data_IF_010808890754
#
_entry.id   IF_010808890754
#
_cell.length_a   1.000
_cell.length_b   1.000
_cell.length_c   1.000
_cell.angle_alpha   90.00
_cell.angle_beta   90.00
_cell.angle_gamma   90.00
#
_symmetry.space_group_name_H-M   'P 1'
#
loop_
_entity.id
_entity.type
_entity.pdbx_description
1 polymer ?
#
# COMPACT_ATOMS: atom_id res chain seq x y z
N UNK A 1 -6.32 4.38 -30.93
CA UNK A 1 -5.39 4.79 -29.53
C UNK A 1 -5.26 6.06 -28.82
N UNK A 2 -5.60 6.15 -28.02
CA UNK A 2 -5.59 7.79 -27.69
C UNK A 2 -4.46 8.07 -26.29
N UNK A 3 -3.86 8.90 -26.55
CA UNK A 3 -2.57 9.05 -25.78
C UNK A 3 -2.87 10.51 -25.33
N UNK A 4 -1.99 10.75 -23.95
CA UNK A 4 -1.82 11.74 -23.21
C UNK A 4 -0.58 12.00 -22.81
N UNK A 5 -0.51 13.62 -22.60
CA UNK A 5 0.99 14.20 -22.42
C UNK A 5 0.97 14.03 -20.56
N UNK A 6 1.56 13.55 -19.94
CA UNK A 6 1.52 14.37 -18.38
C UNK A 6 3.08 15.09 -18.32
N UNK A 7 3.19 16.19 -17.18
CA UNK A 7 4.26 16.96 -17.25
C UNK A 7 4.97 16.25 -15.90
N UNK A 8 6.29 16.17 -16.54
CA UNK A 8 6.95 15.10 -15.67
C UNK A 8 8.06 15.87 -15.57
N UNK A 9 9.32 15.79 -14.49
CA UNK A 9 10.64 16.09 -14.70
C UNK A 9 11.38 14.35 -15.18
N UNK A 10 12.73 14.86 -15.57
CA UNK A 10 13.22 15.64 -16.54
C UNK A 10 11.90 16.24 -18.00
N UNK A 11 11.84 15.10 -18.46
CA UNK A 11 11.03 15.69 -19.69
C UNK A 11 9.37 15.24 -19.30
N UNK A 12 8.55 15.44 -20.44
CA UNK A 12 7.21 15.14 -20.08
C UNK A 12 6.96 13.80 -20.87
N UNK A 13 6.51 13.06 -20.62
CA UNK A 13 5.84 11.98 -20.44
C UNK A 13 4.54 11.39 -21.30
N UNK A 14 5.00 10.30 -22.09
CA UNK A 14 3.35 10.14 -22.92
C UNK A 14 2.49 8.72 -22.61
N UNK A 15 1.26 8.82 -22.14
CA UNK A 15 1.10 7.37 -21.55
C UNK A 15 -0.35 7.38 -22.00
N UNK A 16 -0.71 5.67 -22.74
CA UNK A 16 -1.94 5.35 -23.29
C UNK A 16 -2.71 5.21 -21.84
N UNK A 17 -3.81 5.89 -22.02
CA UNK A 17 -5.14 5.25 -20.11
C UNK A 17 -5.19 4.48 -20.22
N UNK A 18 -5.54 3.43 -21.34
CA UNK A 18 -6.35 2.45 -21.54
C UNK A 18 -5.11 1.29 -21.06
N UNK A 19 -4.16 1.40 -20.76
CA UNK A 19 -2.33 0.53 -20.88
C UNK A 19 -1.96 1.35 -20.05
N UNK A 20 -2.56 1.94 -18.95
CA UNK A 20 -1.67 2.52 -17.63
C UNK A 20 -2.21 2.21 -16.54
N UNK A 21 -1.69 2.14 -15.35
CA UNK A 21 -2.54 1.94 -14.14
C UNK A 21 -1.44 2.60 -12.84
N UNK A 22 -2.57 3.53 -12.14
CA UNK A 22 -1.66 3.87 -10.66
C UNK A 22 -1.87 3.14 -10.21
N UNK A 23 -0.76 2.90 -9.35
CA UNK A 23 -0.44 1.78 -7.94
C UNK A 23 -0.40 2.59 -6.70
N UNK A 24 -1.42 2.80 -5.71
CA UNK A 24 -1.35 3.06 -4.49
C UNK A 24 -0.82 2.15 -3.36
N UNK A 25 0.28 2.10 -2.77
CA UNK A 25 1.26 1.19 -2.35
C UNK A 25 1.20 1.42 -0.69
N UNK A 26 1.10 0.69 0.04
CA UNK A 26 1.03 0.48 1.92
C UNK A 26 0.03 1.90 2.43
N UNK A 27 -0.78 2.45 1.68
CA UNK A 27 -1.68 3.60 2.22
C UNK A 27 -2.70 3.15 3.11
N UNK A 28 -2.47 2.48 4.24
CA UNK A 28 -2.64 2.08 5.35
C UNK A 28 -3.09 2.74 6.91
N UNK A 29 -3.93 2.39 7.72
CA UNK A 29 -4.33 2.86 9.02
C UNK A 29 -3.33 2.19 9.91
N UNK A 30 -2.52 1.22 9.33
CA UNK A 30 -1.18 1.18 10.40
C UNK A 30 -0.16 2.07 10.06
N UNK A 31 -0.11 2.29 9.26
CA UNK A 31 1.26 3.27 9.01
C UNK A 31 0.96 4.69 9.07
N UNK A 32 -0.34 5.11 8.28
CA UNK A 32 -0.90 6.33 8.53
C UNK A 32 -1.64 6.90 9.24
N UNK A 33 -2.91 6.22 10.02
CA UNK A 33 -3.24 7.16 10.86
C UNK A 33 -3.01 7.22 12.93
N UNK A 34 -3.28 8.07 13.27
CA UNK A 34 -3.32 7.98 14.71
C UNK A 34 -3.95 6.34 15.30
N UNK A 35 -2.82 5.89 16.31
CA UNK A 35 -2.95 4.83 17.08
C UNK A 35 -2.74 3.45 15.99
N UNK A 36 -2.31 4.11 14.74
CA UNK A 36 -1.87 2.60 13.95
C UNK A 36 -0.56 2.11 14.88
N UNK A 37 -0.01 1.17 13.74
CA UNK A 37 1.14 0.32 14.46
C UNK A 37 2.87 1.24 14.34
N UNK A 38 2.67 2.20 13.75
CA UNK A 38 3.76 3.24 13.56
C UNK A 38 3.40 4.39 14.46
N UNK A 39 2.30 5.22 14.45
CA UNK A 39 2.24 5.80 15.88
C UNK A 39 2.66 5.16 17.19
N UNK A 40 1.77 4.15 17.19
CA UNK A 40 2.10 3.45 18.72
C UNK A 40 4.03 2.77 19.15
N UNK A 41 4.11 2.84 17.85
CA UNK A 41 5.70 2.38 17.74
C UNK A 41 6.87 3.71 17.85
N UNK A 42 5.89 4.78 18.13
CA UNK A 42 7.31 6.25 18.15
C UNK A 42 7.48 6.80 16.83
N UNK A 43 7.22 6.16 15.75
CA UNK A 43 7.14 6.68 14.55
C UNK A 43 6.32 7.75 13.82
N UNK A 44 6.76 9.15 13.27
CA UNK A 44 6.08 9.67 12.85
C UNK A 44 5.62 9.45 11.49
N UNK A 45 4.27 9.46 11.53
CA UNK A 45 3.27 9.91 10.27
C UNK A 45 3.04 10.99 10.00
N UNK A 46 3.72 12.23 10.63
CA UNK A 46 3.09 12.89 9.46
C UNK A 46 3.28 13.17 8.04
N UNK A 47 4.29 12.43 7.57
CA UNK A 47 5.20 12.41 6.06
C UNK A 47 4.10 11.86 5.40
N UNK A 48 3.33 10.51 6.07
CA UNK A 48 2.45 9.76 5.33
C UNK A 48 1.26 10.84 5.58
N UNK A 49 0.50 11.10 6.38
CA UNK A 49 -0.22 11.81 6.43
C UNK A 49 -0.50 13.20 5.84
N UNK A 50 0.72 13.72 5.41
CA UNK A 50 0.80 14.74 3.93
C UNK A 50 0.98 14.48 3.09
N UNK A 51 1.07 13.40 2.58
CA UNK A 51 0.97 12.16 1.27
C UNK A 51 -0.70 11.95 1.05
N UNK A 52 -1.80 12.31 1.88
CA UNK A 52 -3.09 11.48 1.77
C UNK A 52 -3.60 12.32 0.66
N UNK A 53 -3.89 13.37 1.08
CA UNK A 53 -4.40 14.63 0.13
C UNK A 53 -3.65 15.05 -1.71
N UNK A 54 -2.03 14.83 -2.20
CA UNK A 54 -2.20 14.86 -2.88
C UNK A 54 -2.45 13.23 -3.88
N UNK A 55 -2.37 12.25 -3.12
CA UNK A 55 -2.58 11.27 -3.56
C UNK A 55 -3.81 10.69 -4.07
N UNK A 56 -4.63 11.60 -3.01
CA UNK A 56 -6.18 12.09 -3.38
C UNK A 56 -6.32 12.23 -4.67
N UNK A 57 -5.49 13.55 -4.97
CA UNK A 57 -6.05 14.06 -6.05
C UNK A 57 -5.31 13.46 -7.33
N UNK A 58 -4.02 12.73 -7.02
CA UNK A 58 -3.91 11.37 -8.49
C UNK A 58 -4.62 11.06 -8.58
N UNK A 59 -5.19 9.80 -7.90
CA UNK A 59 -6.55 9.01 -7.74
C UNK A 59 -7.61 9.55 -8.39
N UNK A 60 -7.88 10.64 -8.34
CA UNK A 60 -9.24 11.01 -8.92
C UNK A 60 -8.92 11.87 -10.07
N UNK A 61 -7.80 12.24 -10.38
CA UNK A 61 -7.46 12.55 -11.61
C UNK A 61 -7.02 11.37 -12.81
N UNK A 62 -6.90 10.42 -12.36
CA UNK A 62 -6.39 9.26 -12.75
C UNK A 62 -8.20 8.65 -13.48
N UNK A 63 -9.00 8.82 -12.50
CA UNK A 63 -10.17 8.01 -12.28
C UNK A 63 -10.68 8.76 -13.76
N UNK A 64 -10.88 10.30 -13.88
CA UNK A 64 -11.38 10.62 -14.91
C UNK A 64 -10.44 10.80 -16.14
N UNK A 65 -9.58 10.21 -16.47
CA UNK A 65 -9.04 10.02 -17.48
C UNK A 65 -9.38 8.73 -17.91
N UNK A 66 -9.70 7.50 -16.67
CA UNK A 66 -9.63 6.49 -17.29
C UNK A 66 -9.04 5.37 -17.05
N UNK A 67 -7.79 6.21 -16.46
CA UNK A 67 -6.59 5.05 -15.86
C UNK A 67 -7.06 4.40 -14.91
N UNK A 68 -6.52 2.86 -15.17
CA UNK A 68 -7.17 1.78 -13.87
C UNK A 68 -6.01 2.28 -12.45
N UNK A 69 -6.80 2.26 -11.58
CA UNK A 69 -6.65 2.04 -10.23
C UNK A 69 -6.06 0.98 -9.17
N UNK A 70 -5.25 0.64 -8.59
CA UNK A 70 -4.85 -0.70 -7.89
C UNK A 70 -4.23 -0.01 -6.63
N UNK A 71 -5.33 -1.02 -5.55
CA UNK A 71 -4.28 -0.91 -3.93
C UNK A 71 -3.78 -2.19 -3.79
N UNK A 72 -2.24 -1.53 -3.40
CA UNK A 72 -1.24 -2.88 -2.96
C UNK A 72 -1.32 -2.50 -1.04
N UNK A 73 -1.95 -2.97 -0.52
CA UNK A 73 -2.22 -3.30 0.37
C UNK A 73 -1.13 -4.98 1.08
N UNK A 74 -0.24 -4.23 2.49
CA UNK A 74 -0.11 -5.53 3.37
C UNK A 74 -0.77 -6.06 4.80
N UNK A 75 -0.65 -7.26 4.49
CA UNK A 75 -1.37 -8.02 5.99
C UNK A 75 -0.73 -9.46 5.75
N UNK A 76 -0.80 -10.06 7.33
CA UNK A 76 -0.21 -11.30 7.06
C UNK A 76 -1.33 -12.14 8.06
N UNK A 77 -1.38 -13.27 8.03
CA UNK A 77 -2.30 -14.24 8.01
C UNK A 77 -2.80 -14.00 9.71
N UNK A 78 -3.52 -14.20 10.18
CA UNK A 78 -3.91 -14.10 11.56
C UNK A 78 -2.95 -14.84 12.62
N UNK A 79 -2.86 -15.97 12.00
CA UNK A 79 -1.38 -16.75 13.05
C UNK A 79 -0.43 -16.12 12.98
N UNK A 80 0.17 -15.30 12.19
CA UNK A 80 1.56 -14.51 11.60
C UNK A 80 2.61 -15.65 10.80
N UNK A 81 2.17 -17.46 10.32
CA UNK A 81 2.94 -18.06 9.90
C UNK A 81 3.45 -17.55 8.42
N UNK A 82 3.35 -16.14 7.39
CA UNK A 82 3.73 -16.10 6.64
C UNK A 82 4.49 -14.85 7.01
N UNK A 83 4.72 -14.53 8.29
CA UNK A 83 5.58 -13.46 8.74
C UNK A 83 6.99 -13.41 8.27
N UNK A 84 7.45 -14.77 8.56
CA UNK A 84 8.89 -15.44 8.30
C UNK A 84 9.48 -15.85 9.46
N UNK A 85 10.57 -16.04 9.87
CA UNK A 85 11.61 -16.56 10.68
C UNK A 85 12.01 -15.04 11.65
N UNK A 86 12.06 -15.26 13.10
CA UNK A 86 12.20 -14.09 13.72
C UNK A 86 13.87 -13.90 13.20
N UNK A 87 14.67 -14.51 13.00
CA UNK A 87 16.29 -14.12 12.61
C UNK A 87 16.73 -13.44 11.30
N UNK A 88 15.18 -12.99 10.42
CA UNK A 88 15.24 -12.36 9.09
C UNK A 88 14.79 -11.31 9.52
N UNK A 89 15.53 -10.11 8.81
CA UNK A 89 15.38 -8.90 9.31
C UNK A 89 13.98 -8.30 9.19
N UNK A 90 13.26 -8.27 8.17
CA UNK A 90 11.68 -7.85 8.38
C UNK A 90 10.89 -8.74 9.50
N UNK A 91 11.19 -9.84 9.90
CA UNK A 91 10.05 -10.92 10.62
C UNK A 91 10.71 -10.21 12.34
N UNK A 92 11.92 -9.91 11.97
CA UNK A 92 12.32 -8.91 13.54
C UNK A 92 11.60 -7.49 13.76
N UNK A 93 12.19 -6.80 12.53
CA UNK A 93 11.03 -5.87 12.71
C UNK A 93 9.89 -5.55 12.75
N UNK A 94 9.42 -6.26 12.12
CA UNK A 94 7.81 -6.50 12.68
C UNK A 94 7.15 -6.50 13.94
N UNK A 95 7.92 -7.72 14.33
CA UNK A 95 7.86 -8.44 15.63
C UNK A 95 7.88 -7.12 16.22
N UNK A 96 9.09 -6.44 16.05
CA UNK A 96 9.28 -5.12 16.97
C UNK A 96 8.21 -4.07 17.18
N UNK A 97 7.55 -3.67 15.56
CA UNK A 97 6.88 -2.48 15.95
C UNK A 97 5.80 -2.89 16.18
N UNK A 98 5.16 -4.30 17.09
CA UNK A 98 3.40 -4.87 17.61
C UNK A 98 2.93 -5.39 16.69
N UNK A 99 3.22 -6.33 15.36
CA UNK A 99 2.55 -7.20 14.56
C UNK A 99 2.17 -8.48 15.82
N UNK A 100 2.32 -8.97 16.60
CA UNK A 100 1.82 -9.96 17.47
C UNK A 100 0.37 -9.05 18.11
N UNK A 101 0.46 -7.84 17.87
CA UNK A 101 -0.89 -7.76 18.63
C UNK A 101 -2.15 -7.43 17.29
N UNK A 102 -1.76 -8.30 16.61
CA UNK A 102 -2.71 -8.16 15.13
C UNK A 102 -2.87 -6.94 14.29
N UNK A 103 -2.03 -6.08 14.58
CA UNK A 103 -2.03 -4.33 13.66
C UNK A 103 -2.43 -4.75 12.78
N UNK A 104 -1.89 -5.69 12.11
CA UNK A 104 -1.14 -5.76 10.56
C UNK A 104 -1.88 -7.28 10.14
N UNK A 105 -2.77 -8.10 10.87
CA UNK A 105 -3.52 -9.34 10.60
C UNK A 105 -4.63 -8.62 9.16
N UNK A 106 -4.73 -9.77 8.43
CA UNK A 106 -5.92 -9.71 7.60
C UNK A 106 -7.06 -9.33 8.08
N UNK A 107 -7.78 -8.93 7.64
CA UNK A 107 -9.35 -8.20 8.24
C UNK A 107 -9.29 -7.39 9.29
N UNK A 108 -7.81 -6.99 9.32
CA UNK A 108 -7.72 -5.83 11.09
C UNK A 108 -8.42 -4.37 10.46
N UNK A 109 -8.31 -3.82 11.33
CA UNK A 109 -8.54 -2.15 10.85
C UNK A 109 -7.02 -1.21 10.37
N UNK A 110 -6.06 -2.00 10.88
CA UNK A 110 -4.69 -1.59 10.41
C UNK A 110 -4.64 -2.02 9.10
N UNK A 111 -4.73 -3.37 8.01
CA UNK A 111 -4.97 -3.21 7.13
C UNK A 111 -5.68 -2.77 5.92
N UNK A 112 -7.03 -1.62 6.86
CA UNK A 112 -7.40 -1.25 5.95
C UNK A 112 -7.08 0.14 5.06
N UNK A 113 -7.39 0.76 3.92
CA UNK A 113 -6.55 1.93 3.25
C UNK A 113 -7.18 2.95 4.18
N UNK A 114 -6.64 4.14 4.25
CA UNK A 114 -6.96 5.34 4.72
C UNK A 114 -8.09 5.97 4.50
N UNK A 115 -9.18 5.64 5.41
CA UNK A 115 -10.53 6.50 4.89
C UNK A 115 -10.69 7.65 3.45
N UNK A 116 -9.39 8.61 3.92
CA UNK A 116 -9.58 9.64 2.83
C UNK A 116 -9.22 8.76 1.57
N UNK A 117 -8.78 7.95 1.35
CA UNK A 117 -8.58 7.23 -0.17
C UNK A 117 -8.86 5.91 -0.16
N UNK A 118 -10.52 5.71 0.47
CA UNK A 118 -11.07 4.43 0.12
C UNK A 118 -11.39 4.38 -1.07
N UNK A 119 -10.70 2.89 -1.34
CA UNK A 119 -11.30 2.48 -2.86
C UNK A 119 -12.69 2.71 -3.22
N UNK A 120 -13.03 2.79 -4.60
CA UNK A 120 -14.21 2.71 -5.24
C UNK A 120 -14.25 1.18 -5.50
N UNK A 121 -15.71 0.92 -6.08
CA UNK A 121 -16.29 -0.63 -6.57
C UNK A 121 -15.41 -0.96 -7.90
N UNK A 122 -15.13 -0.10 -8.22
CA UNK A 122 -14.35 -0.72 -9.84
C UNK A 122 -12.67 -0.62 -9.65
N UNK A 123 -12.57 -0.53 -8.28
CA UNK A 123 -10.80 -0.32 -7.99
C UNK A 123 -10.35 -1.74 -7.86
N UNK A 124 -8.97 -2.07 -8.11
CA UNK A 124 -8.49 -3.31 -7.65
C UNK A 124 -8.09 -3.15 -6.29
N UNK A 125 -8.23 -4.25 -5.45
CA UNK A 125 -7.27 -4.52 -4.41
C UNK A 125 -6.78 -5.66 -3.67
N UNK A 126 -6.30 -5.73 -4.62
CA UNK A 126 -5.07 -7.12 -3.86
C UNK A 126 -4.91 -6.83 -2.28
N UNK A 127 -4.72 -8.10 -2.05
CA UNK A 127 -3.98 -7.99 -0.33
C UNK A 127 -2.63 -8.86 -0.78
N UNK A 128 -1.67 -8.02 -1.15
CA UNK A 128 -0.12 -8.20 -0.92
C UNK A 128 0.24 -9.46 0.12
N UNK A 129 0.05 -10.99 -0.67
CA UNK A 129 0.18 -12.26 0.03
C UNK A 129 2.01 -11.47 0.75
N UNK A 130 2.41 -12.24 2.00
CA UNK A 130 3.70 -11.53 2.11
C UNK A 130 5.04 -12.07 1.03
N UNK A 131 6.22 -10.82 0.81
CA UNK A 131 7.08 -11.12 -0.25
C UNK A 131 7.73 -12.26 -1.00
N UNK A 132 7.47 -13.33 0.22
CA UNK A 132 7.65 -14.62 -0.17
C UNK A 132 6.93 -15.58 -1.75
N UNK A 133 5.75 -14.85 -1.75
CA UNK A 133 4.72 -15.29 -2.83
C UNK A 133 5.65 -15.02 -4.36
N UNK A 134 6.89 -13.79 -4.30
CA UNK A 134 7.17 -13.49 -5.40
C UNK A 134 8.38 -13.96 -5.99
N UNK A 135 9.19 -14.80 -4.88
CA UNK A 135 10.15 -15.79 -5.18
C UNK A 135 9.52 -16.98 -5.41
N UNK A 136 10.31 -17.19 -6.81
CA UNK A 136 9.79 -18.38 -7.80
C UNK A 136 10.37 -19.59 -6.81
N UNK A 137 9.46 -20.65 -7.01
CA UNK A 137 9.38 -21.65 -5.97
C UNK A 137 10.83 -22.36 -6.40
N UNK A 138 12.63 -22.35 -5.20
CA UNK A 138 13.13 -22.76 -5.17
C UNK A 138 14.13 -21.78 -4.88
N UNK A 139 14.30 -20.45 -4.69
CA UNK A 139 15.34 -19.91 -3.58
C UNK A 139 14.92 -20.02 -2.08
N UNK A 140 15.29 -21.25 -1.69
CA UNK A 140 15.36 -21.48 -0.30
C UNK A 140 16.94 -21.67 -0.21
#
# INVERSE_FOLDING_TARGET
MQTMEIQATPAPVEIDPARTAVIVIDMQNAFGSPGGMFDKAGIGISGIQAAVAPTRAAVEAARRAGIKIVYLKMGFLPDLSDLGAEDVPNGHLFLHLGVKDGVLARDEWGTDILDELAPADDDTVPLQDSIQRLLPDGAR
#
